data_IF_636080293178
#
_entry.id   IF_636080293178
#
_cell.length_a   1.000
_cell.length_b   1.000
_cell.length_c   1.000
_cell.angle_alpha   90.00
_cell.angle_beta   90.00
_cell.angle_gamma   90.00
#
_symmetry.space_group_name_H-M   'P 1'
#
loop_
_entity.id
_entity.type
_entity.pdbx_description
1 polymer ?
#
# COMPACT_ATOMS: atom_id res chain seq x y z
N UNK A 1 -9.37 -10.23 37.58
CA UNK A 1 -8.97 -11.28 37.55
C UNK A 1 -7.33 -10.68 37.48
N UNK A 2 -5.85 -10.91 37.88
CA UNK A 2 -4.81 -10.32 38.17
C UNK A 2 -4.67 -11.15 37.06
N UNK A 3 -3.79 -9.28 35.77
CA UNK A 3 -3.02 -10.05 34.58
C UNK A 3 -1.89 -10.02 35.43
N UNK A 4 -1.41 -11.12 35.50
CA UNK A 4 -0.20 -11.60 35.78
C UNK A 4 0.85 -11.41 34.89
N UNK A 5 1.82 -10.41 35.09
CA UNK A 5 2.87 -10.22 33.94
C UNK A 5 3.72 -11.61 33.73
N UNK A 6 3.57 -12.58 32.51
CA UNK A 6 4.18 -14.10 32.16
C UNK A 6 5.58 -13.34 31.05
N UNK A 7 6.45 -13.35 31.05
CA UNK A 7 7.87 -13.25 30.23
C UNK A 7 8.26 -14.90 30.23
N UNK A 8 8.73 -14.72 28.20
CA UNK A 8 8.85 -15.92 27.78
C UNK A 8 9.75 -15.76 26.80
N UNK A 9 10.78 -16.33 26.69
CA UNK A 9 11.79 -17.00 25.70
C UNK A 9 11.30 -17.82 24.32
N UNK A 10 10.47 -18.03 24.24
CA UNK A 10 9.50 -19.47 23.62
C UNK A 10 9.51 -18.55 22.44
N UNK A 11 10.59 -19.05 21.12
CA UNK A 11 10.43 -18.32 19.93
C UNK A 11 9.27 -18.32 19.22
N UNK A 12 8.24 -19.75 19.60
CA UNK A 12 6.72 -19.91 18.72
C UNK A 12 5.70 -18.45 19.41
N UNK A 13 5.95 -18.45 20.78
CA UNK A 13 5.04 -18.04 21.43
C UNK A 13 5.51 -16.47 21.30
N UNK A 14 6.72 -15.84 21.19
CA UNK A 14 7.00 -14.40 20.76
C UNK A 14 6.36 -14.30 19.36
N UNK A 15 6.63 -15.25 18.13
CA UNK A 15 6.17 -15.07 16.94
C UNK A 15 4.43 -14.81 16.67
N UNK A 16 4.11 -15.81 17.62
CA UNK A 16 2.99 -15.50 17.45
C UNK A 16 2.26 -14.17 17.99
N UNK A 17 2.25 -13.80 19.41
CA UNK A 17 2.09 -12.98 19.89
C UNK A 17 2.89 -11.62 18.80
N UNK A 18 3.84 -11.38 18.63
CA UNK A 18 4.43 -10.56 17.74
C UNK A 18 3.53 -10.13 16.41
N UNK A 19 3.20 -11.54 15.19
CA UNK A 19 1.84 -11.20 14.40
C UNK A 19 0.75 -10.91 14.59
N UNK A 20 0.31 -11.09 16.20
CA UNK A 20 -0.91 -10.98 16.68
C UNK A 20 -0.86 -8.97 16.67
N UNK A 21 -0.15 -8.91 17.20
CA UNK A 21 0.53 -7.15 17.49
C UNK A 21 0.46 -6.64 16.43
N UNK A 22 1.17 -6.69 15.16
CA UNK A 22 1.09 -6.07 13.55
C UNK A 22 -0.14 -6.24 13.28
N UNK A 23 -1.17 -7.54 13.18
CA UNK A 23 -2.25 -7.24 12.57
C UNK A 23 -3.05 -6.64 13.22
N UNK A 24 -3.49 -6.29 14.21
CA UNK A 24 -4.22 -5.63 14.85
C UNK A 24 -3.60 -3.57 15.02
N UNK A 25 -2.09 -3.64 14.42
CA UNK A 25 -1.42 -2.16 14.16
C UNK A 25 -2.71 -1.44 13.22
N UNK A 26 -3.09 -0.35 13.90
CA UNK A 26 -3.85 0.87 13.18
C UNK A 26 -4.93 -0.24 12.92
N UNK A 27 -5.84 -0.61 13.41
CA UNK A 27 -7.12 -1.26 13.42
C UNK A 27 -8.21 0.09 14.62
N UNK A 28 -8.91 1.18 13.88
CA UNK A 28 -9.99 1.32 14.61
C UNK A 28 -10.91 0.71 14.91
N UNK A 29 -11.56 0.75 16.03
CA UNK A 29 -12.34 -0.20 16.88
C UNK A 29 -14.06 0.70 16.41
N UNK A 30 -13.84 1.94 15.93
CA UNK A 30 -14.65 2.51 15.39
C UNK A 30 -14.13 3.61 14.21
N UNK A 31 -14.71 2.47 12.87
CA UNK A 31 -14.63 2.93 11.68
C UNK A 31 -15.83 3.28 11.58
N UNK A 32 -16.07 4.83 11.47
CA UNK A 32 -16.98 5.47 10.65
C UNK A 32 -16.75 5.80 9.58
N UNK A 33 -17.27 4.96 8.58
CA UNK A 33 -17.30 4.94 7.03
C UNK A 33 -18.47 5.99 6.25
N UNK A 34 -17.30 6.62 5.75
CA UNK A 34 -18.01 8.44 5.18
C UNK A 34 -18.27 7.97 3.58
N UNK A 35 -19.59 7.64 3.49
CA UNK A 35 -19.69 7.37 1.74
C UNK A 35 -19.66 8.14 0.89
N UNK A 36 -20.11 9.37 1.16
CA UNK A 36 -19.56 10.85 0.48
C UNK A 36 -19.34 12.25 1.34
N UNK A 37 -18.52 13.31 0.43
CA UNK A 37 -18.07 13.98 0.99
C UNK A 37 -18.68 15.55 1.79
N UNK A 38 -20.23 15.14 1.63
CA UNK A 38 -21.30 15.85 2.46
C UNK A 38 -21.13 15.20 3.93
N UNK A 39 -21.00 13.49 3.77
CA UNK A 39 -21.21 13.11 5.31
C UNK A 39 -20.01 12.98 6.03
N UNK A 40 -18.24 14.35 5.69
CA UNK A 40 -17.64 13.91 6.49
C UNK A 40 -17.29 15.35 7.24
N UNK A 41 -16.40 14.91 8.66
CA UNK A 41 -16.99 16.26 9.76
C UNK A 41 -16.25 17.31 8.85
N UNK A 42 -17.01 18.52 9.72
CA UNK A 42 -15.94 19.90 9.68
C UNK A 42 -14.38 19.90 10.18
N UNK A 43 -13.52 20.02 9.28
CA UNK A 43 -13.44 21.27 8.18
C UNK A 43 -13.45 20.53 7.15
N UNK A 44 -13.54 18.69 7.08
CA UNK A 44 -13.05 17.95 6.14
C UNK A 44 -13.96 18.15 4.97
N UNK A 45 -15.24 17.99 5.09
CA UNK A 45 -16.31 18.53 3.75
C UNK A 45 -15.92 19.54 3.11
N UNK A 46 -15.87 20.68 3.29
CA UNK A 46 -15.58 21.94 2.91
C UNK A 46 -13.97 21.66 1.98
N UNK A 47 -13.09 21.33 2.63
CA UNK A 47 -11.45 20.91 2.09
C UNK A 47 -11.60 19.84 0.87
N UNK A 48 -12.56 19.53 0.95
CA UNK A 48 -12.80 18.27 0.40
C UNK A 48 -14.05 18.19 -0.91
N UNK A 49 -14.42 19.20 -1.02
CA UNK A 49 -15.26 19.48 -2.10
C UNK A 49 -15.18 20.00 -3.17
N UNK A 50 -15.12 19.06 -4.26
CA UNK A 50 -14.06 19.71 -5.24
C UNK A 50 -15.11 21.25 -6.15
N UNK A 51 -16.27 21.45 -5.48
CA UNK A 51 -17.47 22.32 -5.96
C UNK A 51 -16.55 23.44 -5.95
N UNK A 52 -16.06 23.59 -4.50
CA UNK A 52 -15.37 25.02 -3.82
C UNK A 52 -14.35 24.82 -4.07
N UNK A 53 -13.66 24.34 -4.84
CA UNK A 53 -12.42 24.65 -5.93
C UNK A 53 -12.56 24.56 -7.29
N UNK A 54 -12.19 25.68 -7.79
CA UNK A 54 -12.02 26.59 -8.95
C UNK A 54 -11.21 25.46 -10.02
N UNK A 55 -11.28 24.06 -9.95
CA UNK A 55 -10.59 23.40 -10.57
C UNK A 55 -10.48 23.51 -12.19
N UNK A 56 -9.51 24.11 -12.79
CA UNK A 56 -9.68 23.39 -14.30
C UNK A 56 -10.02 22.52 -14.23
N UNK A 57 -11.27 21.95 -15.55
CA UNK A 57 -11.72 21.31 -16.48
C UNK A 57 -10.47 20.35 -17.05
N UNK A 58 -9.26 21.14 -17.43
CA UNK A 58 -8.76 20.37 -18.33
C UNK A 58 -7.51 19.55 -17.73
N UNK A 59 -6.99 20.01 -16.04
CA UNK A 59 -6.45 19.09 -15.25
C UNK A 59 -7.69 18.42 -14.74
N UNK A 60 -8.77 18.32 -14.91
CA UNK A 60 -9.65 17.23 -14.63
C UNK A 60 -9.47 15.65 -15.83
N UNK A 61 -9.58 16.57 -16.99
CA UNK A 61 -9.41 15.58 -17.98
C UNK A 61 -8.11 14.96 -18.14
N UNK A 62 -7.07 15.60 -17.98
CA UNK A 62 -5.91 14.97 -17.82
C UNK A 62 -5.78 13.50 -16.82
N UNK A 63 -6.19 13.84 -15.97
CA UNK A 63 -6.44 12.60 -14.91
C UNK A 63 -7.09 11.56 -15.33
N UNK A 64 -8.11 11.89 -15.44
CA UNK A 64 -8.93 10.84 -16.43
C UNK A 64 -8.63 10.22 -17.31
N UNK A 65 -7.27 10.15 -18.18
CA UNK A 65 -6.74 9.73 -19.16
C UNK A 65 -6.21 8.33 -19.04
N UNK A 66 -6.46 7.19 -19.59
CA UNK A 66 -5.86 6.23 -20.05
C UNK A 66 -4.23 5.75 -19.87
N UNK A 67 -3.75 5.25 -19.20
CA UNK A 67 -2.66 4.97 -19.11
C UNK A 67 -2.13 4.48 -20.21
N UNK A 68 -1.21 4.73 -20.93
CA UNK A 68 -0.69 4.24 -22.43
C UNK A 68 0.34 3.51 -21.91
N UNK A 69 1.07 2.67 -23.31
CA UNK A 69 1.88 1.65 -23.06
C UNK A 69 3.18 2.22 -22.92
N UNK A 70 3.45 3.32 -23.45
CA UNK A 70 4.41 4.41 -23.54
C UNK A 70 4.91 4.73 -21.91
N UNK A 71 3.62 4.83 -21.29
CA UNK A 71 3.60 5.84 -19.98
C UNK A 71 4.21 4.36 -19.16
N UNK A 72 3.79 3.53 -18.99
CA UNK A 72 4.23 2.28 -18.22
C UNK A 72 5.66 2.04 -18.62
N UNK A 73 6.03 1.55 -19.77
CA UNK A 73 7.48 1.34 -20.40
C UNK A 73 8.59 2.46 -19.34
N UNK A 74 8.15 3.88 -20.40
CA UNK A 74 8.84 5.06 -19.47
C UNK A 74 9.15 5.25 -17.72
N UNK A 75 7.86 5.06 -16.93
CA UNK A 75 7.64 4.82 -15.64
C UNK A 75 8.60 3.66 -15.78
N UNK A 76 8.72 2.12 -15.87
CA UNK A 76 8.91 1.23 -15.84
C UNK A 76 11.17 1.28 -15.66
N UNK A 77 11.07 1.63 -16.91
CA UNK A 77 12.60 1.98 -16.82
C UNK A 77 13.39 3.43 -16.16
N UNK A 78 12.52 4.10 -15.17
CA UNK A 78 13.40 5.02 -14.23
C UNK A 78 13.05 4.36 -13.10
N UNK A 79 12.18 3.09 -12.69
CA UNK A 79 12.32 2.66 -11.70
C UNK A 79 13.70 1.79 -10.94
N UNK A 80 14.32 2.54 -9.94
CA UNK A 80 15.43 1.85 -9.38
C UNK A 80 15.74 0.13 -9.27
N UNK A 81 16.53 -0.60 -9.76
CA UNK A 81 17.00 -1.58 -9.79
C UNK A 81 16.98 -2.04 -7.59
N UNK A 82 17.41 -3.33 -7.28
CA UNK A 82 17.53 -3.67 -6.09
C UNK A 82 16.80 -3.69 -5.20
N UNK A 83 14.96 -3.13 -5.72
CA UNK A 83 14.61 -2.54 -4.58
C UNK A 83 13.47 -4.37 -4.10
N UNK A 84 13.28 -4.10 -2.80
CA UNK A 84 12.83 -5.28 -2.53
C UNK A 84 11.64 -5.81 -3.19
N UNK A 85 11.23 -6.81 -3.64
CA UNK A 85 9.85 -7.67 -4.35
C UNK A 85 8.59 -7.58 -3.18
N UNK A 86 7.72 -7.71 -3.44
CA UNK A 86 6.30 -7.99 -2.72
C UNK A 86 6.56 -9.83 -2.20
N UNK A 87 4.98 -10.05 -1.90
CA UNK A 87 4.63 -11.87 -1.81
C UNK A 87 4.92 -12.52 -2.91
N UNK A 88 4.89 -12.23 -4.48
CA UNK A 88 5.17 -13.14 -5.61
C UNK A 88 6.65 -12.97 -5.85
N UNK A 89 7.94 -12.47 -5.20
CA UNK A 89 9.31 -11.97 -5.07
C UNK A 89 9.56 -11.29 -7.03
N UNK A 90 8.11 -11.11 -7.25
CA UNK A 90 8.75 -10.59 -8.73
C UNK A 90 9.31 -9.03 -9.03
N UNK A 91 10.15 -9.09 -9.09
CA UNK A 91 11.55 -7.43 -9.02
C UNK A 91 11.20 -6.25 -10.12
N UNK A 92 11.58 -5.19 -10.07
CA UNK A 92 11.31 -3.95 -11.13
C UNK A 92 12.32 -4.77 -12.41
N UNK A 93 13.63 -5.63 -12.39
CA UNK A 93 14.28 -6.44 -13.25
C UNK A 93 13.33 -7.58 -14.11
N UNK A 94 12.63 -8.05 -13.22
CA UNK A 94 11.95 -9.10 -14.22
C UNK A 94 11.00 -8.05 -15.44
N UNK A 95 10.43 -7.50 -14.17
CA UNK A 95 9.05 -6.76 -14.96
C UNK A 95 9.89 -5.75 -17.00
N UNK A 96 10.97 -5.09 -16.47
CA UNK A 96 11.93 -4.43 -17.41
C UNK A 96 12.54 -5.59 -18.64
N UNK A 97 12.25 -7.02 -17.96
CA UNK A 97 12.71 -7.70 -19.15
C UNK A 97 11.50 -8.57 -19.69
N UNK A 98 10.75 -8.20 -19.34
CA UNK A 98 8.85 -9.03 -19.98
C UNK A 98 9.20 -7.88 -21.07
N UNK A 99 8.30 -9.40 -22.36
CA UNK A 99 8.36 -9.17 -23.68
C UNK A 99 6.78 -7.62 -23.34
N UNK A 100 7.06 -7.13 -24.75
CA UNK A 100 6.05 -6.01 -25.31
C UNK A 100 4.57 -6.43 -24.67
N UNK A 101 4.18 -7.92 -25.25
CA UNK A 101 2.93 -8.28 -25.00
C UNK A 101 2.44 -8.00 -23.87
N UNK A 102 3.21 -8.49 -22.91
CA UNK A 102 2.79 -8.59 -21.09
C UNK A 102 2.54 -7.73 -20.95
N UNK A 103 3.41 -5.96 -21.11
CA UNK A 103 3.65 -4.92 -20.44
C UNK A 103 2.15 -4.13 -21.07
N UNK A 104 1.33 -5.16 -22.09
CA UNK A 104 0.51 -4.46 -22.53
C UNK A 104 -0.51 -4.80 -22.42
N UNK A 105 -0.85 -5.94 -21.51
CA UNK A 105 -1.71 -6.62 -21.00
C UNK A 105 -1.46 -5.88 -19.35
N UNK A 106 -0.56 -5.65 -18.75
CA UNK A 106 -0.44 -5.40 -17.49
C UNK A 106 -0.74 -3.67 -17.92
N UNK A 107 -0.87 -2.86 -18.58
CA UNK A 107 -1.60 -1.74 -18.83
C UNK A 107 -2.82 -1.45 -18.97
N UNK A 108 -3.59 -2.80 -19.37
CA UNK A 108 -4.93 -2.99 -19.43
C UNK A 108 -5.48 -3.51 -17.71
N UNK A 109 -4.57 -4.18 -17.30
CA UNK A 109 -4.92 -4.11 -15.84
C UNK A 109 -5.02 -3.32 -14.69
N UNK A 110 -3.87 -2.21 -14.98
CA UNK A 110 -3.88 -0.80 -14.69
C UNK A 110 -5.33 -0.06 -14.83
N UNK A 111 -5.63 -0.15 -16.15
CA UNK A 111 -6.64 1.03 -16.63
C UNK A 111 -7.92 0.36 -16.08
N UNK A 112 -8.30 -1.03 -15.71
CA UNK A 112 -9.08 -1.73 -15.73
C UNK A 112 -9.23 -1.22 -13.95
N UNK A 113 -8.46 -1.28 -13.39
CA UNK A 113 -8.02 -1.14 -11.36
C UNK A 113 -8.87 0.28 -11.65
N UNK A 114 -8.33 1.50 -12.46
CA UNK A 114 -9.12 3.05 -12.20
C UNK A 114 -10.09 3.13 -12.48
N UNK A 115 -10.63 2.31 -13.81
CA UNK A 115 -12.05 2.00 -14.67
C UNK A 115 -13.15 1.48 -13.07
N UNK A 116 -12.68 0.35 -12.69
CA UNK A 116 -13.41 -0.22 -12.17
C UNK A 116 -13.11 -0.38 -10.35
N UNK A 117 -12.42 0.84 -10.22
CA UNK A 117 -12.03 1.19 -8.34
C UNK A 117 -11.73 -0.39 -7.75
N UNK A 118 -11.14 -1.41 -8.46
CA UNK A 118 -10.85 -2.83 -8.23
C UNK A 118 -9.36 -3.62 -8.37
N UNK A 119 -8.67 -3.63 -7.06
CA UNK A 119 -7.38 -3.55 -7.36
C UNK A 119 -7.49 -5.37 -6.84
N UNK A 120 -6.61 -6.73 -7.78
CA UNK A 120 -6.30 -7.70 -7.29
C UNK A 120 -6.21 -8.04 -6.36
N UNK A 121 -6.71 -9.12 -5.65
CA UNK A 121 -6.63 -9.93 -4.32
C UNK A 121 -5.51 -10.50 -3.66
N UNK A 122 -4.50 -10.86 -4.62
CA UNK A 122 -3.15 -10.68 -4.65
C UNK A 122 -2.77 -9.41 -4.39
N UNK A 123 -2.69 -8.55 -4.73
CA UNK A 123 -1.63 -6.97 -4.95
C UNK A 123 -2.58 -6.38 -3.82
N UNK A 124 -3.76 -6.70 -2.68
CA UNK A 124 -3.77 -6.18 -1.46
C UNK A 124 -3.04 -7.26 -0.06
N UNK A 125 -2.18 -8.29 -0.68
CA UNK A 125 -1.25 -9.10 0.07
C UNK A 125 -0.08 -8.26 0.53
N UNK A 126 0.49 -8.24 1.52
CA UNK A 126 1.65 -7.35 1.82
C UNK A 126 2.82 -8.41 2.81
N UNK A 127 3.77 -7.89 2.73
CA UNK A 127 4.56 -8.37 3.84
C UNK A 127 5.19 -7.55 4.69
N UNK A 128 5.10 -7.80 6.24
CA UNK A 128 5.28 -6.88 7.17
C UNK A 128 6.49 -7.25 8.14
N UNK A 129 7.69 -6.20 8.09
CA UNK A 129 8.56 -6.51 8.36
C UNK A 129 8.97 -5.85 9.36
N UNK A 130 9.52 -5.67 10.76
CA UNK A 130 9.27 -4.80 11.98
C UNK A 130 10.91 -4.41 11.73
N UNK A 131 11.54 -3.20 11.56
CA UNK A 131 12.78 -2.63 11.64
C UNK A 131 13.25 -2.03 13.26
N UNK A 132 14.40 -2.22 13.78
CA UNK A 132 14.45 -1.74 15.02
C UNK A 132 14.81 0.33 14.47
N UNK A 133 14.16 0.78 15.48
CA UNK A 133 14.88 2.32 15.62
C UNK A 133 15.84 2.20 15.99
N UNK A 134 17.10 3.30 15.70
CA UNK A 134 18.17 3.75 15.94
C UNK A 134 18.34 4.11 17.34
N UNK A 135 18.07 3.35 18.29
CA UNK A 135 17.85 3.06 20.05
C UNK A 135 17.88 1.57 20.28
N UNK A 136 18.22 2.03 21.43
CA UNK A 136 17.96 0.34 22.12
C UNK A 136 16.45 -0.17 21.85
N UNK A 137 16.55 -1.29 21.89
CA UNK A 137 14.96 -1.87 21.25
C UNK A 137 14.19 -2.67 22.57
N UNK A 138 15.18 -2.57 23.57
CA UNK A 138 14.16 -2.90 24.80
C UNK A 138 13.51 -4.33 24.54
N UNK A 139 13.52 -4.87 23.76
CA UNK A 139 12.28 -5.74 23.66
C UNK A 139 11.07 -5.77 23.08
N UNK A 140 10.85 -4.38 22.84
CA UNK A 140 9.38 -3.55 22.78
C UNK A 140 9.48 -3.27 21.37
N UNK A 141 8.03 -4.08 21.40
CA UNK A 141 7.47 -4.02 19.95
C UNK A 141 7.39 -2.69 19.39
N UNK A 142 6.77 -1.41 20.22
CA UNK A 142 6.67 -0.10 19.85
C UNK A 142 8.02 1.18 19.46
N UNK A 143 9.36 0.06 19.62
CA UNK A 143 10.90 0.45 19.64
C UNK A 143 11.17 0.06 17.82
N UNK A 144 9.80 -0.29 17.48
CA UNK A 144 10.10 -0.72 16.03
C UNK A 144 9.82 -0.02 14.77
N UNK A 145 9.98 0.00 13.66
CA UNK A 145 8.99 0.90 12.69
C UNK A 145 8.60 -0.62 11.47
N UNK A 146 7.91 -0.76 11.09
CA UNK A 146 7.10 -1.82 10.43
C UNK A 146 7.65 -1.22 8.82
N UNK A 147 8.19 -1.91 8.01
CA UNK A 147 8.26 -1.63 7.00
C UNK A 147 7.15 -2.09 6.10
N UNK A 148 6.11 -1.95 5.09
CA UNK A 148 5.59 -2.67 4.67
C UNK A 148 6.11 -3.26 3.09
N UNK A 149 6.12 -4.51 2.83
CA UNK A 149 6.73 -5.02 1.28
C UNK A 149 5.38 -5.09 0.28
N UNK A 150 4.60 -4.49 -0.47
CA UNK A 150 3.61 -4.74 -1.74
C UNK A 150 4.41 -5.08 -2.67
N UNK A 151 3.53 -5.99 -3.41
CA UNK A 151 3.72 -6.27 -5.09
C UNK A 151 4.06 -5.26 -6.00
N UNK A 152 5.36 -5.77 -6.70
CA UNK A 152 5.75 -4.78 -7.43
C UNK A 152 5.02 -4.31 -8.75
N UNK A 153 3.86 -5.01 -9.32
CA UNK A 153 3.04 -4.40 -10.36
C UNK A 153 2.05 -3.42 -9.66
N UNK A 154 2.05 -3.46 -8.19
CA UNK A 154 1.42 -2.60 -7.40
C UNK A 154 1.60 -1.36 -6.92
N UNK A 155 3.03 -1.40 -6.65
CA UNK A 155 3.63 -0.52 -6.51
C UNK A 155 4.39 1.00 -7.88
N UNK A 156 4.09 0.08 -9.23
CA UNK A 156 4.26 0.50 -10.08
C UNK A 156 3.37 1.19 -10.97
N UNK A 157 1.77 0.60 -10.69
CA UNK A 157 0.53 1.36 -10.74
C UNK A 157 0.18 3.11 -9.91
#
# INVERSE_FOLDING_TARGET
DNDELVFTNNPNIIEKEAIKHYQNTGKHEDSTIYNSVDELPSPWNDIYNPDLCNIDVNHWAALNQDITIFDLISTLQNCSNNKAPGPSQITYEDLKHLHESVIKILTQIFNKCLQLDLIPSKWRDALLFPIPKPHDWDSKLTNTRPITLLETTRKLM
#
